data_IF_162408207619
#
_entry.id   IF_162408207619
#
_cell.length_a   1.000
_cell.length_b   1.000
_cell.length_c   1.000
_cell.angle_alpha   90.00
_cell.angle_beta   90.00
_cell.angle_gamma   90.00
#
_symmetry.space_group_name_H-M   'P 1'
#
loop_
_entity.id
_entity.type
_entity.pdbx_description
1 polymer ?
#
# COMPACT_ATOMS: atom_id res chain seq x y z
N UNK A 1 -16.60 6.68 2.35
CA UNK A 1 -16.61 8.00 2.65
C UNK A 1 -17.10 9.41 1.94
N UNK A 2 -17.16 10.04 2.73
CA UNK A 2 -18.08 11.73 2.14
C UNK A 2 -17.06 11.57 1.21
N UNK A 3 -17.04 12.08 -0.18
CA UNK A 3 -16.62 12.98 -1.33
C UNK A 3 -16.34 14.79 -0.64
N UNK A 4 -14.86 15.33 -0.65
CA UNK A 4 -15.04 16.28 -0.84
C UNK A 4 -14.68 16.95 -2.24
N UNK A 5 -14.75 18.34 -2.92
CA UNK A 5 -14.37 19.20 -3.69
C UNK A 5 -12.96 19.43 -3.40
N UNK A 6 -12.08 19.46 -4.85
CA UNK A 6 -10.57 19.98 -4.78
C UNK A 6 -11.09 20.42 -6.28
N UNK A 7 -10.86 22.11 -5.91
CA UNK A 7 -10.22 22.84 -7.31
C UNK A 7 -9.17 22.85 -7.29
N UNK A 8 -8.86 22.92 -8.64
CA UNK A 8 -6.98 22.74 -8.91
C UNK A 8 -7.13 23.61 -10.48
N UNK A 9 -6.20 24.85 -10.48
CA UNK A 9 -5.73 25.52 -12.01
C UNK A 9 -4.83 24.49 -12.19
N UNK A 10 -4.41 24.35 -13.39
CA UNK A 10 -3.52 23.48 -14.21
C UNK A 10 -2.91 23.89 -15.39
N UNK A 11 -1.93 24.13 -15.87
CA UNK A 11 -2.08 24.18 -17.70
C UNK A 11 -3.10 23.60 -18.72
N UNK A 12 -2.78 24.31 -19.24
CA UNK A 12 -4.00 23.81 -20.69
C UNK A 12 -3.63 22.44 -21.05
N UNK A 13 -2.03 22.57 -21.45
CA UNK A 13 -1.72 21.27 -22.32
C UNK A 13 -1.77 19.86 -21.29
N UNK A 14 -1.19 20.38 -19.62
CA UNK A 14 -1.75 19.38 -18.78
C UNK A 14 -2.78 18.79 -18.30
N UNK A 15 -3.66 19.95 -18.66
CA UNK A 15 -4.91 19.07 -18.75
C UNK A 15 -5.62 18.24 -20.05
N UNK A 16 -5.76 18.66 -21.14
CA UNK A 16 -5.50 17.92 -22.44
C UNK A 16 -4.82 16.69 -22.31
N UNK A 17 -3.38 16.74 -21.94
CA UNK A 17 -2.82 15.36 -21.43
C UNK A 17 -3.15 14.83 -20.55
N UNK A 18 -3.73 15.26 -19.57
CA UNK A 18 -4.52 14.10 -18.33
C UNK A 18 -5.28 13.56 -18.73
N UNK A 19 -6.98 14.10 -19.52
CA UNK A 19 -7.55 13.42 -20.08
C UNK A 19 -7.57 12.78 -20.90
N UNK A 20 -6.37 13.01 -21.99
CA UNK A 20 -6.30 11.93 -23.03
C UNK A 20 -5.91 9.96 -22.38
N UNK A 21 -4.46 10.71 -21.48
CA UNK A 21 -4.26 9.62 -20.67
C UNK A 21 -5.07 8.97 -20.00
N UNK A 22 -6.12 9.85 -18.91
CA UNK A 22 -6.91 9.02 -18.22
C UNK A 22 -7.69 8.25 -18.72
N UNK A 23 -7.95 8.70 -20.63
CA UNK A 23 -9.32 7.54 -21.25
C UNK A 23 -8.33 6.58 -21.64
N UNK A 24 -6.84 6.50 -22.19
CA UNK A 24 -6.25 5.26 -22.25
C UNK A 24 -6.22 4.65 -21.20
N UNK A 25 -5.77 4.69 -20.05
CA UNK A 25 -6.17 4.30 -19.11
C UNK A 25 -7.62 3.71 -18.18
N UNK A 26 -8.31 3.70 -19.25
CA UNK A 26 -9.94 3.59 -19.03
C UNK A 26 -10.15 4.14 -17.55
N UNK A 27 -9.95 5.57 -17.23
CA UNK A 27 -10.21 5.67 -15.88
C UNK A 27 -10.49 7.35 -16.00
N UNK A 28 -10.47 7.90 -14.87
CA UNK A 28 -10.91 10.06 -15.04
C UNK A 28 -9.71 10.10 -14.04
N UNK A 29 -9.46 11.35 -14.64
CA UNK A 29 -8.75 12.52 -14.02
C UNK A 29 -8.50 12.62 -12.47
N UNK A 30 -9.89 12.67 -11.78
CA UNK A 30 -9.82 12.48 -10.25
C UNK A 30 -9.56 11.37 -9.57
N UNK A 31 -9.58 10.36 -10.16
CA UNK A 31 -8.96 8.93 -9.53
C UNK A 31 -7.38 9.31 -10.29
N UNK A 32 -6.62 9.48 -11.18
CA UNK A 32 -5.05 9.71 -11.41
C UNK A 32 -4.54 10.68 -10.51
N UNK A 33 -5.22 11.63 -9.92
CA UNK A 33 -5.09 12.78 -8.66
C UNK A 33 -5.19 12.29 -7.75
N UNK A 34 -6.27 11.42 -7.38
CA UNK A 34 -6.76 10.67 -5.82
C UNK A 34 -5.31 9.28 -5.66
N UNK A 35 -5.31 8.62 -6.67
CA UNK A 35 -4.22 7.80 -6.49
C UNK A 35 -2.61 8.30 -6.16
N UNK A 36 -2.64 9.49 -7.13
CA UNK A 36 -1.20 10.29 -7.00
C UNK A 36 -0.97 10.78 -5.44
N UNK A 37 -1.87 11.27 -5.03
CA UNK A 37 -2.03 11.87 -3.65
C UNK A 37 -2.01 10.83 -2.81
N UNK A 38 -2.68 9.56 -2.99
CA UNK A 38 -2.60 8.12 -1.92
C UNK A 38 -1.28 7.48 -1.85
N UNK A 39 -0.55 7.67 -2.53
CA UNK A 39 0.62 6.94 -3.24
C UNK A 39 1.87 7.96 -2.04
N UNK A 40 1.52 9.83 -2.24
CA UNK A 40 1.90 10.56 -1.55
C UNK A 40 1.94 10.42 0.39
N UNK A 41 0.48 9.91 -0.20
CA UNK A 41 0.62 9.86 1.72
C UNK A 41 0.64 9.03 2.27
N UNK A 42 0.78 7.53 1.62
CA UNK A 42 1.49 6.79 2.12
C UNK A 42 3.27 6.63 2.27
N UNK A 43 3.73 7.80 1.27
CA UNK A 43 4.58 8.07 1.33
C UNK A 43 5.36 8.91 2.42
N UNK A 44 4.37 9.73 2.71
CA UNK A 44 4.85 10.94 3.92
C UNK A 44 4.35 10.13 5.61
N UNK A 45 3.42 9.68 5.23
CA UNK A 45 2.75 9.10 6.57
C UNK A 45 3.33 7.67 7.27
N UNK A 46 4.42 7.13 6.62
CA UNK A 46 4.97 6.42 7.82
C UNK A 46 4.60 5.39 6.63
N UNK A 47 4.79 3.83 5.79
CA UNK A 47 4.70 2.73 5.49
C UNK A 47 4.08 1.94 6.75
N UNK A 48 3.00 1.33 5.98
CA UNK A 48 2.05 0.68 7.17
C UNK A 48 2.70 -0.64 7.62
N UNK A 49 4.34 -0.90 7.01
CA UNK A 49 4.91 -1.84 7.50
C UNK A 49 5.94 -1.14 8.42
N UNK A 50 6.00 0.05 8.58
CA UNK A 50 7.04 0.63 9.66
C UNK A 50 5.81 1.06 10.85
N UNK A 51 5.08 1.13 10.75
CA UNK A 51 3.83 1.18 11.78
C UNK A 51 3.64 -0.63 12.39
N UNK A 52 3.44 -1.74 11.54
CA UNK A 52 3.52 -2.70 12.31
C UNK A 52 5.06 -3.71 12.79
N UNK A 53 5.75 -3.15 12.00
CA UNK A 53 7.11 -3.35 13.10
C UNK A 53 7.73 -2.45 13.78
N UNK A 54 7.21 -1.57 14.46
CA UNK A 54 7.34 -0.55 15.24
C UNK A 54 6.78 -1.26 16.44
N UNK A 55 5.42 -1.93 15.89
CA UNK A 55 5.11 -2.86 16.97
C UNK A 55 5.67 -3.85 18.43
N UNK A 56 5.94 -4.01 18.92
CA UNK A 56 7.04 -4.44 19.80
C UNK A 56 6.65 -6.32 20.22
N UNK A 57 5.13 -6.57 20.34
CA UNK A 57 4.88 -7.68 20.48
C UNK A 57 5.15 -8.61 18.60
N UNK A 58 4.61 -7.54 18.21
CA UNK A 58 4.97 -8.28 16.77
C UNK A 58 6.23 -8.41 16.21
N UNK A 59 7.12 -7.57 16.58
CA UNK A 59 8.43 -7.48 15.77
C UNK A 59 9.51 -8.69 17.26
N UNK A 60 9.15 -8.73 18.23
CA UNK A 60 9.87 -10.02 18.65
C UNK A 60 9.47 -11.36 18.63
N UNK A 61 7.78 -11.53 18.32
CA UNK A 61 7.39 -12.75 17.17
C UNK A 61 8.31 -12.94 16.03
N UNK A 62 8.08 -12.08 15.54
CA UNK A 62 8.75 -12.04 13.86
C UNK A 62 10.20 -12.44 14.60
N UNK A 63 11.24 -11.99 14.89
CA UNK A 63 12.43 -12.04 15.16
C UNK A 63 12.57 -13.64 16.59
N UNK A 64 11.65 -14.02 17.14
CA UNK A 64 11.97 -15.28 17.56
C UNK A 64 11.46 -16.33 16.21
N UNK A 65 10.15 -16.26 15.79
CA UNK A 65 10.35 -17.32 14.13
C UNK A 65 11.65 -16.95 13.42
N UNK A 66 11.85 -16.30 13.25
CA UNK A 66 13.17 -15.76 12.31
C UNK A 66 14.48 -16.92 13.09
N UNK A 67 14.35 -16.98 13.81
CA UNK A 67 15.70 -17.77 15.03
C UNK A 67 15.21 -18.59 14.86
N UNK A 68 13.80 -19.43 14.79
CA UNK A 68 13.42 -21.17 15.31
C UNK A 68 13.77 -21.57 13.27
N UNK A 69 13.25 -20.48 12.51
CA UNK A 69 13.91 -20.82 10.99
C UNK A 69 15.00 -21.76 10.96
N UNK A 70 16.00 -20.35 11.28
CA UNK A 70 17.58 -20.25 11.00
C UNK A 70 17.83 -21.83 11.54
N UNK A 71 17.53 -22.27 13.07
CA UNK A 71 18.14 -23.19 13.58
C UNK A 71 17.51 -24.41 13.07
N UNK A 72 16.65 -24.87 12.38
CA UNK A 72 15.82 -25.80 11.64
C UNK A 72 14.76 -26.27 12.41
N UNK A 73 14.38 -25.30 13.60
CA UNK A 73 13.19 -26.04 14.58
C UNK A 73 11.84 -25.71 14.01
N UNK A 74 11.99 -25.30 13.03
CA UNK A 74 10.39 -25.45 12.04
C UNK A 74 10.23 -26.21 11.84
N UNK A 75 8.90 -27.06 11.43
CA UNK A 75 8.30 -28.16 10.82
C UNK A 75 7.30 -27.19 9.71
N UNK A 76 7.63 -27.45 8.21
CA UNK A 76 6.82 -27.07 7.53
C UNK A 76 5.50 -28.06 7.48
N UNK A 77 4.51 -27.71 7.51
CA UNK A 77 2.96 -28.69 7.21
C UNK A 77 2.18 -28.18 6.26
N UNK A 78 1.42 -29.32 5.39
CA UNK A 78 0.76 -28.46 4.24
C UNK A 78 -0.82 -28.18 5.11
N UNK A 79 -1.14 -27.38 3.99
CA UNK A 79 -2.90 -26.78 4.57
C UNK A 79 -3.74 -27.61 4.87
N UNK A 80 -3.63 -29.04 4.49
CA UNK A 80 -4.94 -29.88 5.48
C UNK A 80 -4.09 -30.42 6.01
N UNK A 81 -3.05 -30.35 6.85
CA UNK A 81 -2.12 -30.26 8.20
C UNK A 81 -2.59 -29.34 8.81
N UNK A 82 -2.70 -28.15 8.56
CA UNK A 82 -3.21 -26.74 9.49
C UNK A 82 -4.45 -26.81 10.00
N UNK A 83 -5.10 -26.32 8.74
CA UNK A 83 -6.83 -26.41 9.03
C UNK A 83 -7.68 -27.23 8.49
N UNK A 84 -7.29 -28.62 9.72
CA UNK A 84 -8.44 -29.88 9.66
C UNK A 84 -9.50 -29.39 10.44
#
# INVERSE_FOLDING_TARGET
>A
MAKNKLNITLDKDLIEFSKLYATEQRTTVSELISQFLLNLKRTKSQDPTETIISDPEFNDSLLETISRIRNGKEKWLTYDEVFK
#
